data_IF_835150417554
#
_entry.id   IF_835150417554
#
_cell.length_a   1.000
_cell.length_b   1.000
_cell.length_c   1.000
_cell.angle_alpha   90.00
_cell.angle_beta   90.00
_cell.angle_gamma   90.00
#
_symmetry.space_group_name_H-M   'P 1'
#
loop_
_entity.id
_entity.type
_entity.pdbx_description
1 polymer ?
#
# COMPACT_ATOMS: atom_id res chain seq x y z
N UNK A 1 7.65 -8.71 6.93
CA UNK A 1 6.26 -8.48 6.79
C UNK A 1 6.16 -7.40 7.67
N UNK A 2 5.74 -6.09 6.85
CA UNK A 2 4.98 -5.04 7.83
C UNK A 2 3.81 -5.54 8.86
N UNK A 3 3.87 -5.20 10.06
CA UNK A 3 3.28 -5.40 10.81
C UNK A 3 1.62 -5.44 10.67
N UNK A 4 1.59 -4.24 10.38
CA UNK A 4 -0.11 -3.34 9.94
C UNK A 4 -0.61 -4.05 8.81
N UNK A 5 0.11 -4.73 7.58
CA UNK A 5 -0.31 -5.61 5.97
C UNK A 5 -0.13 -7.08 6.88
N UNK A 6 -0.07 -7.59 7.97
CA UNK A 6 0.26 -8.93 8.47
C UNK A 6 -0.99 -10.06 7.95
N UNK A 7 -2.29 -9.08 8.12
CA UNK A 7 -3.29 -9.97 7.88
C UNK A 7 -3.83 -9.85 6.68
N UNK A 8 -3.42 -9.03 5.65
CA UNK A 8 -4.01 -9.19 4.67
C UNK A 8 -3.49 -10.58 3.06
N UNK A 9 -4.48 -10.76 2.74
CA UNK A 9 -4.12 -12.03 1.22
C UNK A 9 -2.66 -11.09 0.73
N UNK A 10 -2.01 -12.58 0.08
CA UNK A 10 -1.25 -11.78 -0.74
C UNK A 10 -1.78 -11.11 -1.87
N UNK A 11 -2.94 -11.33 -2.76
CA UNK A 11 -4.26 -10.34 -3.58
C UNK A 11 -4.23 -8.91 -2.81
N UNK A 12 -4.56 -8.94 -2.04
CA UNK A 12 -4.73 -7.91 -1.37
C UNK A 12 -3.65 -6.57 -1.69
N UNK A 13 -2.56 -7.46 -0.64
CA UNK A 13 -0.86 -7.01 -1.37
C UNK A 13 -0.70 -6.62 -2.93
N UNK A 14 -0.86 -7.14 -3.54
CA UNK A 14 -0.47 -6.93 -4.80
C UNK A 14 -1.32 -6.15 -5.42
N UNK A 15 -2.76 -5.96 -4.89
CA UNK A 15 -3.85 -4.46 -5.63
C UNK A 15 -3.08 -3.13 -5.12
N UNK A 16 -2.47 -3.34 -3.79
CA UNK A 16 -2.20 -2.19 -3.08
C UNK A 16 -0.83 -1.69 -3.55
N UNK A 17 -0.17 -2.61 -4.56
CA UNK A 17 0.86 -2.45 -4.80
C UNK A 17 0.82 -2.21 -6.38
N UNK A 18 0.31 -2.06 -6.62
CA UNK A 18 -0.14 -1.48 -8.21
C UNK A 18 -0.89 -0.58 -8.22
N UNK A 19 -1.64 0.27 -7.19
CA UNK A 19 -2.27 1.27 -7.06
C UNK A 19 -1.20 2.33 -6.80
N UNK A 20 -0.29 2.00 -6.06
CA UNK A 20 0.62 2.86 -5.31
C UNK A 20 1.41 2.75 -6.54
N UNK A 21 1.90 2.41 -7.05
CA UNK A 21 2.96 2.03 -8.21
C UNK A 21 2.65 2.68 -9.39
N UNK A 22 1.39 2.66 -9.77
CA UNK A 22 0.63 2.43 -11.42
C UNK A 22 -0.18 3.94 -11.72
N UNK A 23 -0.83 4.13 -10.22
CA UNK A 23 -2.02 5.04 -9.98
C UNK A 23 -1.68 6.64 -9.77
N UNK A 24 -1.27 7.22 -10.95
CA UNK A 24 -0.46 8.53 -10.82
C UNK A 24 -1.74 10.24 -11.04
N UNK A 25 -2.99 9.29 -11.14
CA UNK A 25 -3.99 9.95 -11.34
C UNK A 25 -5.23 10.61 -9.95
N UNK A 26 -5.05 9.30 -8.87
CA UNK A 26 -5.85 9.27 -7.70
C UNK A 26 -5.20 10.26 -6.59
N UNK A 27 -6.21 10.71 -6.08
CA UNK A 27 -5.50 11.18 -4.74
C UNK A 27 -5.44 10.38 -4.11
N UNK A 28 -4.49 10.93 -2.82
CA UNK A 28 -4.55 10.29 -1.68
C UNK A 28 -5.36 10.15 -1.05
N UNK A 29 -6.37 10.30 -0.94
CA UNK A 29 -8.05 10.56 -0.17
C UNK A 29 -8.67 9.37 -1.07
N UNK A 30 -8.80 9.73 -2.40
CA UNK A 30 -9.41 8.60 -3.17
C UNK A 30 -8.19 7.52 -3.38
N UNK A 31 -7.27 7.22 -2.77
CA UNK A 31 -6.46 5.65 -2.65
C UNK A 31 -7.03 5.31 -1.14
N UNK A 32 -7.41 6.19 -0.33
CA UNK A 32 -7.75 5.86 0.99
C UNK A 32 -8.94 5.26 0.81
N UNK A 33 -9.83 5.84 0.16
CA UNK A 33 -11.15 5.69 0.03
C UNK A 33 -11.33 3.96 -0.48
N UNK A 34 -11.00 4.09 -1.53
CA UNK A 34 -10.51 2.38 -2.39
C UNK A 34 -9.67 1.91 -1.28
N UNK A 35 -9.14 1.78 -1.07
CA UNK A 35 -8.73 0.66 0.23
C UNK A 35 -9.05 0.46 1.29
N UNK A 36 -9.60 1.12 1.78
CA UNK A 36 -11.05 0.98 3.01
C UNK A 36 -12.43 0.22 2.19
N UNK A 37 -12.78 1.04 1.16
CA UNK A 37 -14.54 0.51 0.53
C UNK A 37 -13.75 -0.59 -0.46
N UNK A 38 -13.20 -0.60 -0.76
CA UNK A 38 -12.74 -1.95 -2.08
C UNK A 38 -11.83 -2.85 -1.80
N UNK A 39 -10.98 -2.63 -0.81
CA UNK A 39 -9.82 -3.77 -0.51
C UNK A 39 -10.54 -4.29 0.97
N UNK A 40 -11.41 -3.88 2.08
CA UNK A 40 -11.76 -3.90 3.24
C UNK A 40 -10.84 -3.72 4.24
N UNK A 41 -9.89 -2.85 3.89
CA UNK A 41 -8.98 -2.55 5.02
C UNK A 41 -9.54 -1.88 6.24
N UNK A 42 -8.91 -2.03 7.17
CA UNK A 42 -9.27 -0.74 8.69
C UNK A 42 -8.49 0.40 7.84
N UNK A 43 -9.01 1.51 8.21
CA UNK A 43 -8.43 2.68 8.74
C UNK A 43 -7.31 2.93 8.79
N UNK A 44 -6.91 1.85 9.87
CA UNK A 44 -5.11 2.25 10.39
C UNK A 44 -4.42 1.58 9.12
N UNK A 45 -4.56 0.45 7.99
CA UNK A 45 -4.12 -0.01 6.85
C UNK A 45 -4.07 0.85 5.76
N UNK A 46 -5.24 1.41 5.60
CA UNK A 46 -5.07 2.42 4.11
C UNK A 46 -4.13 3.74 4.96
N UNK A 47 -4.13 4.11 6.22
CA UNK A 47 -3.48 5.30 6.39
C UNK A 47 -1.66 4.62 5.99
N UNK A 48 -1.99 3.69 6.54
CA UNK A 48 -0.06 3.07 6.41
C UNK A 48 0.23 2.75 5.22
N UNK A 49 -0.67 2.27 3.88
CA UNK A 49 -0.32 2.57 2.72
C UNK A 49 -0.72 3.61 1.83
N UNK A 50 -1.11 4.89 2.35
CA UNK A 50 -1.21 6.05 1.98
C UNK A 50 0.50 6.65 2.08
N UNK A 51 0.87 6.74 3.29
CA UNK A 51 1.84 7.09 3.47
C UNK A 51 2.96 6.53 3.15
N UNK A 52 3.08 5.29 2.84
CA UNK A 52 4.30 4.96 1.04
C UNK A 52 4.08 5.56 0.16
N UNK A 53 2.73 6.20 -0.21
CA UNK A 53 2.73 6.34 -1.69
C UNK A 53 4.34 7.37 -2.12
N UNK A 54 4.94 8.28 -1.30
CA UNK A 54 6.18 8.76 -1.99
C UNK A 54 6.86 8.17 -2.11
N UNK A 55 7.20 6.90 -1.66
CA UNK A 55 8.60 6.13 -1.76
C UNK A 55 7.86 5.42 -3.11
N UNK A 56 6.90 4.85 -3.60
CA UNK A 56 6.44 4.11 -4.85
C UNK A 56 6.52 5.18 -5.90
N UNK A 57 6.20 6.69 -6.04
CA UNK A 57 6.13 7.19 -7.21
C UNK A 57 7.75 7.47 -7.16
N UNK A 58 8.63 7.62 -6.49
CA UNK A 58 10.36 7.78 -6.62
C UNK A 58 10.98 6.63 -7.12
N UNK A 59 10.52 5.44 -6.73
CA UNK A 59 11.40 4.28 -6.66
C UNK A 59 10.69 3.28 -7.48
N UNK A 60 11.54 2.59 -8.05
CA UNK A 60 10.95 0.99 -8.59
C UNK A 60 11.59 0.12 -7.63
N UNK A 61 10.59 -1.22 -7.17
CA UNK A 61 10.52 -2.68 -6.35
C UNK A 61 10.48 -3.71 -6.73
N UNK A 62 11.57 -4.12 -6.94
CA UNK A 62 11.03 -5.83 -7.35
C UNK A 62 9.75 -6.21 -6.52
N UNK A 63 8.82 -7.03 -7.20
CA UNK A 63 7.52 -7.72 -6.81
C UNK A 63 7.97 -8.39 -5.55
N UNK A 64 7.12 -8.11 -4.28
CA UNK A 64 7.47 -8.89 -2.77
C UNK A 64 9.07 -7.91 -1.83
N UNK A 65 9.56 -6.95 -2.72
CA UNK A 65 10.47 -6.88 -2.02
C UNK A 65 10.37 -4.70 -1.70
N UNK A 66 9.18 -4.60 -1.98
CA UNK A 66 8.67 -3.37 -1.71
C UNK A 66 8.85 -2.85 -0.13
N UNK A 67 8.63 -1.51 0.67
CA UNK A 67 7.92 -1.05 1.63
C UNK A 67 6.62 -1.84 2.14
N UNK A 68 6.19 -2.50 1.78
CA UNK A 68 4.70 -2.87 1.65
C UNK A 68 5.17 -4.44 2.80
N UNK A 69 5.97 -4.90 2.35
CA UNK A 69 6.33 -6.53 2.50
C UNK A 69 7.02 -6.37 3.86
N UNK A 70 8.29 -5.37 3.95
CA UNK A 70 9.27 -4.68 5.04
C UNK A 70 8.96 -4.05 6.52
N UNK A 71 9.05 -4.09 7.08
CA UNK A 71 9.07 -3.47 8.50
C UNK A 71 9.89 -2.60 7.80
N UNK A 72 9.41 -1.35 8.45
CA UNK A 72 10.53 -0.12 8.15
C UNK A 72 10.81 -0.12 9.97
N UNK A 73 12.01 -0.99 9.83
CA UNK A 73 13.26 -0.44 10.76
C UNK A 73 13.96 1.09 10.78
N UNK A 74 13.41 1.92 11.41
CA UNK A 74 14.34 3.20 11.25
C UNK A 74 15.66 3.38 10.88
#
# INVERSE_FOLDING_TARGET
MNLIFNNLTQQILENIEDQLANNEVSTNEELWDFFVEELEMTAEQADGAVALRPKYLGQIFLTGHSPLFQNETV
#
